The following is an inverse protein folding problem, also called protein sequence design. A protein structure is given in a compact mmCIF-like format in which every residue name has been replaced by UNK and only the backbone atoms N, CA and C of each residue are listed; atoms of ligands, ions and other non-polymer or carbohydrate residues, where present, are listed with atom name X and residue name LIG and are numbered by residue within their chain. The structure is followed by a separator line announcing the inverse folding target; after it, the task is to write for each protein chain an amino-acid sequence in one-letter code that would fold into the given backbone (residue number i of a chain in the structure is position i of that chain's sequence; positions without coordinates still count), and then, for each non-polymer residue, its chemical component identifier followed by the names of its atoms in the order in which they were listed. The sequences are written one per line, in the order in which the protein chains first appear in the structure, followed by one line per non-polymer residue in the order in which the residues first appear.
data_IF_009899323061
#
_entry.id   IF_009899323061
#
_cell.length_a   1.000
_cell.length_b   1.000
_cell.length_c   1.000
_cell.angle_alpha   90.00
_cell.angle_beta   90.00
_cell.angle_gamma   90.00
#
_symmetry.space_group_name_H-M   'P 1'
#
loop_
_entity.id
_entity.type
_entity.pdbx_description
1 polymer ?
#
# COMPACT_ATOMS: atom_id res chain seq x y z
N UNK A 1 14.10 -9.69 -4.21
CA UNK A 1 13.08 -9.97 -5.15
C UNK A 1 11.88 -10.96 -4.73
N UNK A 2 12.49 -12.04 -4.90
CA UNK A 2 11.38 -13.43 -5.13
C UNK A 2 10.51 -13.12 -4.16
N UNK A 3 10.59 -12.45 -2.74
CA UNK A 3 9.73 -12.85 -1.47
C UNK A 3 8.62 -11.61 -2.20
N UNK A 4 8.97 -10.21 -2.26
CA UNK A 4 8.02 -9.11 -3.42
C UNK A 4 7.19 -9.46 -3.87
N UNK A 5 7.97 -10.24 -4.74
CA UNK A 5 7.01 -10.76 -6.03
C UNK A 5 5.67 -11.92 -6.12
N UNK A 6 6.48 -12.48 -4.84
CA UNK A 6 5.34 -13.43 -4.57
C UNK A 6 3.98 -12.77 -4.30
N UNK A 7 4.64 -11.87 -3.02
CA UNK A 7 3.18 -10.78 -2.08
C UNK A 7 3.05 -9.69 -3.23
N UNK A 8 3.42 -9.44 -4.14
CA UNK A 8 2.61 -8.82 -5.43
C UNK A 8 1.86 -9.41 -6.15
N UNK A 9 2.26 -10.66 -6.25
CA UNK A 9 1.12 -11.58 -6.90
C UNK A 9 -0.42 -11.84 -6.36
N UNK A 10 0.12 -12.28 -5.35
CA UNK A 10 -1.22 -12.80 -4.17
C UNK A 10 -2.13 -11.34 -4.43
N UNK A 11 -1.71 -10.17 -3.94
CA UNK A 11 -2.26 -9.23 -3.34
C UNK A 11 -3.10 -8.81 -4.55
N UNK A 12 -2.27 -8.61 -5.90
CA UNK A 12 -2.67 -8.35 -7.31
C UNK A 12 -3.80 -9.57 -7.40
N UNK A 13 -3.84 -10.87 -7.65
CA UNK A 13 -4.45 -11.91 -7.59
C UNK A 13 -6.33 -11.45 -6.53
N UNK A 14 -5.62 -11.33 -5.43
CA UNK A 14 -7.29 -10.95 -4.64
C UNK A 14 -8.10 -9.65 -4.74
N UNK A 15 -7.07 -8.68 -5.45
CA UNK A 15 -7.72 -7.25 -5.60
C UNK A 15 -8.44 -7.37 -6.97
N UNK A 16 -7.81 -8.60 -7.90
CA UNK A 16 -8.82 -8.47 -9.08
C UNK A 16 -10.15 -9.30 -8.80
N UNK A 17 -10.44 -9.94 -7.98
CA UNK A 17 -11.46 -10.71 -7.36
C UNK A 17 -12.83 -9.62 -6.79
N UNK A 18 -12.17 -8.53 -6.13
CA UNK A 18 -13.18 -7.79 -5.53
C UNK A 18 -14.00 -6.82 -6.21
N UNK A 19 -15.29 -6.61 -5.56
CA UNK A 19 -16.32 -5.63 -6.30
C UNK A 19 -16.30 -4.86 -4.72
N UNK A 20 -17.13 -3.36 -5.40
CA UNK A 20 -17.14 -2.56 -4.21
C UNK A 20 -18.15 -2.62 -3.54
N UNK A 21 -19.11 -3.83 -3.74
CA UNK A 21 -20.03 -3.90 -2.48
C UNK A 21 -19.24 -4.90 -1.42
N UNK A 22 -17.99 -5.52 -1.58
CA UNK A 22 -17.00 -6.25 -1.06
C UNK A 22 -16.01 -5.72 0.23
N UNK A 23 -16.02 -4.22 -0.18
CA UNK A 23 -15.59 -3.06 0.70
C UNK A 23 -16.65 -3.14 1.87
N UNK A 24 -17.79 -3.34 2.39
CA UNK A 24 -18.54 -2.98 3.04
C UNK A 24 -18.44 -4.53 3.71
N UNK A 25 -18.30 -5.76 3.32
CA UNK A 25 -17.93 -6.95 4.45
C UNK A 25 -17.18 -6.99 5.35
N UNK A 26 -17.51 -7.16 6.39
CA UNK A 26 -16.77 -7.50 7.38
C UNK A 26 -15.40 -8.69 7.42
N UNK A 27 -14.52 -8.37 8.18
CA UNK A 27 -13.39 -9.35 8.44
C UNK A 27 -12.81 -9.24 9.54
N UNK A 28 -13.09 -10.63 10.01
CA UNK A 28 -12.38 -10.74 11.40
C UNK A 28 -10.90 -11.18 11.08
N UNK A 29 -10.28 -10.80 12.12
CA UNK A 29 -8.93 -11.13 12.37
C UNK A 29 -8.48 -10.80 13.84
N UNK A 30 -6.86 -11.47 14.31
CA UNK A 30 -6.81 -11.64 15.27
C UNK A 30 -5.22 -10.83 15.49
N UNK A 31 -5.22 -9.42 16.47
CA UNK A 31 -3.95 -8.97 16.52
C UNK A 31 -3.18 -9.81 17.92
N UNK A 32 -1.63 -10.17 18.09
CA UNK A 32 -1.29 -10.54 19.32
C UNK A 32 -1.62 -9.55 20.50
N UNK A 33 -2.11 -10.02 21.50
CA UNK A 33 -2.49 -9.20 22.83
C UNK A 33 -4.29 -8.49 22.50
N UNK A 34 -4.82 -8.65 21.90
CA UNK A 34 -5.53 -7.70 21.23
C UNK A 34 -7.08 -9.04 21.07
N UNK A 35 -8.41 -8.93 21.76
CA UNK A 35 -9.42 -9.70 21.43
C UNK A 35 -9.34 -9.87 19.88
N UNK A 36 -10.64 -11.16 19.47
CA UNK A 36 -10.97 -10.84 18.18
C UNK A 36 -11.32 -9.80 17.47
N UNK A 37 -10.85 -9.01 16.56
CA UNK A 37 -11.40 -8.03 16.22
C UNK A 37 -12.23 -8.30 14.65
N UNK A 38 -13.70 -7.16 14.55
CA UNK A 38 -13.56 -7.26 13.18
C UNK A 38 -14.29 -5.91 12.60
N UNK A 39 -13.70 -5.54 10.88
CA UNK A 39 -13.87 -4.45 10.78
C UNK A 39 -13.85 -5.07 9.02
N UNK A 40 -14.63 -3.68 8.56
CA UNK A 40 -15.08 -3.64 7.17
C UNK A 40 -13.88 -3.12 6.23
N UNK A 41 -13.68 -4.61 5.12
CA UNK A 41 -12.65 -4.71 4.22
C UNK A 41 -12.45 -3.16 3.74
N UNK A 42 -13.01 -2.14 3.30
CA UNK A 42 -12.50 -1.16 2.93
C UNK A 42 -11.88 -0.09 3.72
N UNK A 43 -11.95 -0.15 5.40
CA UNK A 43 -11.22 0.30 6.44
C UNK A 43 -10.05 -0.08 6.30
N UNK A 44 -9.65 -1.59 6.60
CA UNK A 44 -8.43 -2.54 6.63
C UNK A 44 -7.79 -2.11 5.18
N UNK A 45 -8.35 -1.67 3.88
CA UNK A 45 -7.39 -1.64 2.92
C UNK A 45 -6.93 -0.32 2.80
N UNK A 46 -7.60 0.80 2.98
CA UNK A 46 -7.34 1.88 3.35
C UNK A 46 -6.02 2.19 4.42
N UNK A 47 -6.18 1.61 5.70
CA UNK A 47 -5.22 0.86 6.62
C UNK A 47 -3.80 0.21 5.76
N UNK A 48 -3.97 -0.11 4.98
CA UNK A 48 -2.82 -0.87 3.82
C UNK A 48 -2.20 0.15 3.53
N UNK A 49 -2.87 1.05 2.36
CA UNK A 49 -2.03 2.13 1.70
C UNK A 49 -1.66 3.15 2.87
N UNK A 50 -2.46 3.96 3.73
CA UNK A 50 -1.69 4.50 4.98
C UNK A 50 -0.47 3.91 5.08
N UNK A 51 -0.56 2.98 5.78
CA UNK A 51 0.79 2.24 6.57
C UNK A 51 1.83 2.05 5.63
N UNK A 52 1.76 1.88 4.10
CA UNK A 52 2.59 1.78 3.05
C UNK A 52 3.78 2.92 3.04
N UNK A 53 2.34 3.91 3.14
CA UNK A 53 2.70 5.60 2.64
C UNK A 53 3.85 5.78 3.70
N UNK A 54 3.24 5.56 5.21
CA UNK A 54 4.02 5.89 6.26
C UNK A 54 5.60 5.29 6.55
N UNK A 55 6.09 3.81 6.15
CA UNK A 55 6.93 3.23 6.10
C UNK A 55 7.69 3.62 4.72
N UNK A 56 7.34 3.95 3.77
CA UNK A 56 8.31 4.53 2.38
C UNK A 56 8.85 6.25 3.02
N UNK A 57 7.77 6.96 3.65
CA UNK A 57 8.88 8.22 4.24
C UNK A 57 9.53 7.69 4.78
N UNK A 58 9.72 7.01 6.18
CA UNK A 58 10.56 6.67 6.98
C UNK A 58 12.45 6.25 6.00
N UNK A 59 11.77 4.80 5.19
CA UNK A 59 12.69 4.50 4.34
C UNK A 59 13.40 5.70 3.01
N UNK A 60 12.80 6.78 2.78
CA UNK A 60 13.07 7.76 2.78
C UNK A 60 14.15 8.70 3.51
N UNK A 61 13.43 8.87 4.46
CA UNK A 61 14.92 9.25 5.56
C UNK A 61 15.55 8.36 5.65
N UNK A 62 15.81 7.85 5.81
CA UNK A 62 17.15 6.41 5.97
C UNK A 62 18.07 6.18 5.21
N UNK A 63 17.58 6.40 3.66
CA UNK A 63 18.39 6.56 2.32
C UNK A 63 18.87 8.05 2.15
N UNK A 64 18.32 9.10 3.24
CA UNK A 64 19.27 10.31 2.84
C UNK A 64 20.48 10.41 3.97
N UNK A 65 20.03 9.53 5.35
CA UNK A 65 21.02 9.55 6.26
C UNK A 65 22.10 8.60 5.53
N UNK A 66 21.68 8.09 4.74
CA UNK A 66 23.04 6.75 4.02
C UNK A 66 23.90 8.23 2.89
N UNK A 67 23.68 8.72 2.57
CA UNK A 67 23.80 10.13 1.55
C UNK A 67 22.98 9.45 0.03
N UNK A 68 22.22 8.88 0.08
CA UNK A 68 21.49 8.20 -1.30
C UNK A 68 20.25 9.06 -1.25
N UNK A 69 19.84 9.98 -2.53
CA UNK A 69 18.91 10.58 -2.99
C UNK A 69 17.73 9.42 -3.23
N UNK A 70 16.30 9.38 -2.69
CA UNK A 70 15.18 8.62 -2.88
C UNK A 70 14.66 9.15 -4.04
N UNK A 71 14.50 7.93 -5.09
CA UNK A 71 13.29 8.56 -5.98
C UNK A 71 12.23 9.70 -5.65
N UNK A 72 11.57 9.84 -6.74
CA UNK A 72 10.29 10.32 -6.00
C UNK A 72 9.18 9.28 -6.45
N UNK A 73 8.33 9.67 -5.28
CA UNK A 73 7.41 8.51 -4.71
C UNK A 73 6.18 9.68 -4.80
N UNK A 74 5.94 10.95 -5.21
CA UNK A 74 5.06 11.91 -4.96
C UNK A 74 4.11 11.26 -6.14
N UNK A 75 2.11 11.27 -5.86
CA UNK A 75 1.72 10.49 -6.48
C UNK A 75 1.48 11.74 -8.09
N UNK A 76 1.33 12.75 -7.90
CA UNK A 76 0.95 13.97 -9.03
C UNK A 76 1.72 13.45 -9.83
N UNK A 77 2.67 13.09 -9.96
CA UNK A 77 4.33 12.73 -10.94
C UNK A 77 3.87 11.32 -11.64
N UNK A 78 3.16 10.81 -10.62
CA UNK A 78 2.89 9.47 -11.09
C UNK A 78 1.38 9.27 -11.91
N UNK A 79 0.82 9.92 -11.63
CA UNK A 79 -0.03 10.48 -12.42
C UNK A 79 -0.57 11.10 -13.79
N UNK A 80 0.96 12.16 -13.50
CA UNK A 80 1.32 12.75 -14.82
C UNK A 80 2.53 12.04 -16.34
N UNK A 81 2.77 10.85 -15.63
CA UNK A 81 3.80 10.08 -16.38
C UNK A 81 2.68 9.35 -16.83
N UNK A 82 1.41 8.52 -15.98
CA UNK A 82 0.33 7.51 -16.63
C UNK A 82 -0.74 8.74 -17.89
N UNK A 83 -0.77 9.71 -17.41
CA UNK A 83 -1.35 10.17 -18.57
C UNK A 83 -0.69 11.01 -19.81
N UNK A 84 0.68 11.23 -19.86
CA UNK A 84 1.86 11.89 -20.57
C UNK A 84 1.94 13.14 -20.37
N UNK A 85 1.90 13.49 -19.49
CA UNK A 85 1.89 15.19 -19.12
C UNK A 85 3.26 14.84 -19.06
N UNK A 86 4.02 15.55 -19.19
CA UNK A 86 5.54 16.10 -19.14
C UNK A 86 5.71 16.85 -17.57
N UNK A 87 5.77 16.13 -16.05
CA UNK A 87 5.88 16.74 -15.11
C UNK A 87 7.32 16.25 -15.14
N UNK A 88 8.08 17.79 -15.45
CA UNK A 88 9.36 18.09 -15.03
C UNK A 88 9.78 17.89 -13.37
#
# INVERSE_FOLDING_TARGET
MEAWNRIEAYVREFLSKLKDEDLARDVEFTIPGLEKQSMRLGYLMQHTAVHGIHHRGQVALLLRLLGYAPGNFDILFYYADKCGASAR
#
